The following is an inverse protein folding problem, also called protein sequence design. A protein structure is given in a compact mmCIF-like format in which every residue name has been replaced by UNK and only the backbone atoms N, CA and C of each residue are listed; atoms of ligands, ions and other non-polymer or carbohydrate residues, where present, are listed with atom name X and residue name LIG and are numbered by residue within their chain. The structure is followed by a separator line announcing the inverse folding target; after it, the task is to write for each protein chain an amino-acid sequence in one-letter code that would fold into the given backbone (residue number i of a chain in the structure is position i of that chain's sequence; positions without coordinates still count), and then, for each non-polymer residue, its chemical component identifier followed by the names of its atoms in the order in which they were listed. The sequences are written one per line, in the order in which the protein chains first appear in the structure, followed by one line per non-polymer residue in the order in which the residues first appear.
data_IF_830900373668
#
_entry.id   IF_830900373668
#
_cell.length_a   1.000
_cell.length_b   1.000
_cell.length_c   1.000
_cell.angle_alpha   90.00
_cell.angle_beta   90.00
_cell.angle_gamma   90.00
#
_symmetry.space_group_name_H-M   'P 1'
#
loop_
_entity.id
_entity.type
_entity.pdbx_description
1 polymer ?
#
# COMPACT_ATOMS: atom_id res chain seq x y z
N UNK A 1 2.51 -15.79 -15.86
CA UNK A 1 2.90 -14.30 -16.11
C UNK A 1 1.40 -13.50 -15.94
N UNK A 2 1.19 -13.15 -14.64
CA UNK A 2 -0.06 -12.38 -14.57
C UNK A 2 -0.04 -11.01 -15.39
N UNK A 3 -1.38 -11.25 -16.05
CA UNK A 3 -1.55 -9.90 -17.15
C UNK A 3 -2.51 -9.14 -15.86
N UNK A 4 -1.92 -7.86 -16.20
CA UNK A 4 -2.37 -6.79 -15.14
C UNK A 4 -3.63 -6.29 -15.56
N UNK A 5 -4.24 -7.07 -15.06
CA UNK A 5 -5.94 -6.19 -15.27
C UNK A 5 -6.63 -4.96 -14.89
N UNK A 6 -6.30 -4.77 -13.56
CA UNK A 6 -6.24 -3.76 -13.04
C UNK A 6 -5.32 -3.12 -12.48
N UNK A 7 -5.27 -1.57 -12.08
CA UNK A 7 -4.37 -0.87 -11.33
C UNK A 7 -5.34 0.22 -10.76
N UNK A 8 -5.08 0.40 -9.61
CA UNK A 8 -6.20 1.44 -8.43
C UNK A 8 -5.24 2.48 -8.00
N UNK A 9 -5.90 3.94 -8.39
CA UNK A 9 -4.93 4.58 -8.28
C UNK A 9 -4.90 4.97 -6.74
N UNK A 10 -3.37 5.74 -5.81
CA UNK A 10 -3.59 5.57 -4.61
C UNK A 10 -2.55 6.83 -4.31
N UNK A 11 -2.86 7.48 -2.93
CA UNK A 11 -1.53 7.82 -2.31
C UNK A 11 -1.35 7.47 -1.02
N UNK A 12 -0.04 6.97 -0.63
CA UNK A 12 0.55 6.90 0.10
C UNK A 12 1.04 7.76 1.06
N UNK A 13 0.92 7.67 2.03
CA UNK A 13 1.13 8.79 3.07
C UNK A 13 2.11 7.77 4.45
N UNK A 14 3.34 8.06 4.23
CA UNK A 14 4.51 7.37 4.59
C UNK A 14 4.67 7.45 6.12
N UNK A 15 5.01 6.74 6.27
CA UNK A 15 4.64 7.19 8.19
C UNK A 15 6.51 7.31 8.40
N UNK A 16 6.64 8.23 9.65
CA UNK A 16 8.01 8.69 9.80
C UNK A 16 8.77 7.84 11.21
N UNK A 17 10.43 8.17 10.52
CA UNK A 17 11.11 6.88 11.42
C UNK A 17 10.63 6.69 12.70
N UNK A 18 10.32 8.48 13.71
CA UNK A 18 9.67 8.54 15.12
C UNK A 18 8.44 7.40 14.93
N UNK A 19 7.66 7.63 14.12
CA UNK A 19 6.11 6.93 14.19
C UNK A 19 6.70 5.00 13.65
N UNK A 20 7.91 4.75 13.66
CA UNK A 20 8.78 3.47 13.62
C UNK A 20 8.05 3.08 11.74
N UNK A 21 8.04 4.11 10.91
CA UNK A 21 8.25 4.02 9.69
C UNK A 21 9.94 4.11 9.14
N UNK A 22 9.68 4.41 7.90
CA UNK A 22 11.38 4.44 7.42
C UNK A 22 11.66 6.25 6.88
N UNK A 23 13.02 6.30 7.29
CA UNK A 23 14.08 7.07 6.99
C UNK A 23 13.89 7.66 5.86
N UNK A 24 13.31 7.09 4.80
CA UNK A 24 12.77 7.58 2.78
C UNK A 24 12.14 7.02 2.98
N UNK A 25 11.55 7.14 2.04
CA UNK A 25 9.75 6.31 1.04
C UNK A 25 10.65 5.98 0.47
N UNK A 26 10.19 4.86 -0.23
CA UNK A 26 11.00 4.04 -1.77
C UNK A 26 11.19 4.97 -2.57
N UNK A 27 12.12 5.14 -3.16
CA UNK A 27 11.79 5.69 -4.72
C UNK A 27 10.92 5.19 -5.82
N UNK A 28 10.67 5.70 -7.16
CA UNK A 28 10.08 5.76 -8.04
C UNK A 28 10.03 4.49 -8.45
N UNK A 29 9.18 3.83 -8.85
CA UNK A 29 9.39 2.45 -9.19
C UNK A 29 8.54 1.57 -8.42
N UNK A 30 8.48 0.63 -8.83
CA UNK A 30 7.80 -0.94 -8.50
C UNK A 30 8.24 -1.64 -6.48
N UNK A 31 7.35 -1.23 -5.91
CA UNK A 31 7.11 -1.33 -4.60
C UNK A 31 6.16 -2.73 -3.96
N UNK A 32 6.87 -3.66 -3.25
CA UNK A 32 6.04 -5.00 -2.94
C UNK A 32 5.61 -5.32 -1.21
N UNK A 33 4.71 -4.16 -0.66
CA UNK A 33 4.86 -4.32 0.68
C UNK A 33 3.83 -5.63 1.06
N UNK A 34 3.53 -5.82 2.50
CA UNK A 34 2.57 -6.87 2.51
C UNK A 34 1.39 -5.83 3.11
N UNK A 35 -0.05 -5.71 2.50
CA UNK A 35 -1.10 -5.31 3.00
C UNK A 35 -1.93 -5.77 3.78
N UNK A 36 -2.50 -4.61 4.59
CA UNK A 36 -3.20 -5.24 5.52
C UNK A 36 -4.90 -3.92 5.57
N UNK A 37 -6.08 -4.88 5.19
CA UNK A 37 -7.13 -4.46 4.75
C UNK A 37 -8.20 -5.04 6.10
N UNK A 38 -9.50 -3.65 5.91
CA UNK A 38 -10.06 -3.93 7.59
C UNK A 38 -10.88 -4.69 7.65
N UNK A 39 -11.00 -5.90 6.72
CA UNK A 39 -11.50 -6.90 7.06
C UNK A 39 -10.88 -7.90 7.65
N UNK A 40 -9.60 -7.70 8.03
CA UNK A 40 -8.51 -8.87 8.02
C UNK A 40 -8.71 -8.87 9.88
N UNK A 41 -8.74 -10.04 10.20
CA UNK A 41 -9.07 -10.47 11.81
C UNK A 41 -7.60 -9.83 12.61
N UNK A 42 -7.74 -10.63 13.72
CA UNK A 42 -6.68 -10.00 14.63
C UNK A 42 -5.19 -10.98 14.79
N UNK A 43 -5.33 -11.64 13.77
CA UNK A 43 -4.48 -13.27 13.30
C UNK A 43 -3.50 -12.38 11.98
N UNK A 44 -3.93 -11.48 10.97
CA UNK A 44 -3.85 -11.16 9.72
C UNK A 44 -2.76 -11.49 8.98
N UNK A 45 -1.53 -11.16 9.99
CA UNK A 45 -0.39 -11.88 9.37
C UNK A 45 -0.14 -12.54 8.83
N UNK A 46 -0.90 -13.79 9.00
CA UNK A 46 -0.25 -15.09 8.78
C UNK A 46 -0.94 -15.37 7.14
N UNK A 47 -1.91 -14.62 6.90
CA UNK A 47 -3.07 -14.56 5.90
C UNK A 47 -3.16 -13.30 5.61
N UNK A 48 -2.42 -12.08 5.39
CA UNK A 48 -1.90 -11.16 4.59
C UNK A 48 -1.93 -11.17 3.05
N UNK A 49 -2.46 -10.25 2.20
CA UNK A 49 -2.00 -10.11 1.27
C UNK A 49 -0.60 -9.07 0.33
N UNK A 50 -0.17 -9.92 -0.04
CA UNK A 50 1.23 -8.49 -1.02
C UNK A 50 0.16 -7.99 -2.12
N UNK A 51 0.30 -6.56 -2.39
CA UNK A 51 0.27 -5.60 -3.16
C UNK A 51 1.78 -5.25 -3.82
N UNK A 52 1.11 -4.95 -5.03
CA UNK A 52 2.27 -4.13 -5.90
C UNK A 52 1.92 -2.78 -6.41
N UNK A 53 2.94 -1.83 -5.98
CA UNK A 53 2.67 -0.66 -5.85
C UNK A 53 3.60 0.12 -7.47
N UNK A 54 3.24 0.93 -8.24
CA UNK A 54 4.17 1.28 -9.13
C UNK A 54 4.20 3.25 -8.72
N UNK A 55 4.89 3.05 -7.93
CA UNK A 55 5.22 4.86 -7.31
C UNK A 55 5.91 5.67 -7.98
N UNK A 56 4.85 6.93 -7.97
CA UNK A 56 5.96 8.33 -8.80
C UNK A 56 6.82 8.67 -7.71
N UNK A 57 7.52 9.43 -8.67
CA UNK A 57 8.34 10.59 -7.51
C UNK A 57 7.81 11.23 -6.06
N UNK A 58 8.39 10.86 -4.73
CA UNK A 58 7.71 11.10 -3.58
C UNK A 58 7.81 12.62 -3.44
N UNK A 59 7.20 13.11 -2.80
CA UNK A 59 7.03 14.84 -2.72
C UNK A 59 6.93 14.76 -0.49
N UNK A 60 6.72 15.82 -0.38
CA UNK A 60 6.59 16.38 0.90
C UNK A 60 5.58 17.12 1.15
N UNK A 61 4.60 16.92 1.71
CA UNK A 61 3.41 17.58 2.00
C UNK A 61 3.12 17.48 3.48
N UNK A 62 2.92 18.80 4.11
CA UNK A 62 2.51 19.15 5.22
C UNK A 62 3.21 18.31 6.37
N UNK A 63 4.63 18.42 5.92
CA UNK A 63 5.65 17.56 6.79
C UNK A 63 5.27 16.60 6.48
N UNK A 64 4.94 15.68 5.59
CA UNK A 64 4.55 14.48 5.75
C UNK A 64 5.49 13.68 4.30
N UNK A 65 5.98 12.83 4.06
CA UNK A 65 6.51 12.23 2.98
C UNK A 65 5.01 11.19 2.32
N UNK A 66 4.85 11.84 0.91
CA UNK A 66 3.80 11.05 0.14
C UNK A 66 4.13 11.18 -0.75
N UNK A 67 3.68 9.37 -1.84
CA UNK A 67 3.94 9.28 -2.85
C UNK A 67 2.75 9.04 -3.71
N UNK A 68 2.58 9.28 -4.81
CA UNK A 68 1.25 8.78 -5.61
C UNK A 68 1.47 7.57 -6.34
N UNK A 69 0.60 7.00 -7.13
CA UNK A 69 1.20 5.95 -7.89
C UNK A 69 -0.47 4.86 -8.42
N UNK A 70 0.10 3.51 -8.73
CA UNK A 70 -1.09 2.70 -8.73
C UNK A 70 -0.98 1.77 -7.75
N UNK A 71 -1.78 0.72 -7.52
CA UNK A 71 -1.46 -0.41 -7.03
C UNK A 71 -2.40 -1.39 -7.53
N UNK A 72 -2.19 -2.99 -7.14
CA UNK A 72 -2.84 -4.10 -7.28
C UNK A 72 -2.58 -5.04 -6.70
N UNK A 73 -3.16 -6.50 -6.50
CA UNK A 73 -2.67 -7.54 -5.43
C UNK A 73 -1.57 -8.16 -6.46
N UNK A 74 -0.64 -8.68 -5.09
CA UNK A 74 -0.05 -9.43 -6.45
C UNK A 74 -0.37 -10.41 -7.19
N UNK A 75 -1.22 -11.70 -6.57
CA UNK A 75 -1.81 -12.77 -6.52
C UNK A 75 -3.51 -12.80 -7.31
N UNK A 76 -3.66 -13.42 -7.71
CA UNK A 76 -4.82 -12.92 -8.50
C UNK A 76 -6.01 -13.86 -7.94
N UNK A 77 -5.59 -14.83 -6.82
CA UNK A 77 -6.96 -15.10 -5.89
C UNK A 77 -6.96 -13.92 -4.90
N UNK A 78 -6.20 -13.09 -4.59
CA UNK A 78 -6.42 -11.75 -3.44
C UNK A 78 -8.16 -11.11 -4.03
N UNK A 79 -8.93 -10.89 -3.23
CA UNK A 79 -10.02 -10.21 -3.11
C UNK A 79 -9.91 -8.65 -3.54
N UNK A 80 -10.04 -8.96 -4.93
CA UNK A 80 -9.05 -7.63 -5.91
C UNK A 80 -10.60 -6.66 -5.38
N UNK A 81 -12.00 -7.38 -5.08
CA UNK A 81 -13.01 -6.20 -4.82
C UNK A 81 -13.06 -5.38 -3.26
N UNK A 82 -11.72 -5.40 -2.57
CA UNK A 82 -11.43 -4.97 -1.42
C UNK A 82 -10.60 -3.35 -1.71
N UNK A 83 -10.67 -3.74 -2.69
CA UNK A 83 -9.26 -2.05 -3.46
C UNK A 83 -11.03 -1.28 -4.08
N UNK A 84 -11.84 -1.36 -4.32
CA UNK A 84 -13.17 -0.69 -4.72
C UNK A 84 -13.94 -0.43 -3.47
N UNK A 85 -14.07 -1.35 -2.41
CA UNK A 85 -14.79 -1.84 -1.07
C UNK A 85 -14.46 -0.37 0.14
N UNK A 86 -13.04 -0.64 0.42
CA UNK A 86 -12.74 0.45 0.73
C UNK A 86 -11.79 1.63 0.11
N UNK A 87 -12.05 2.69 1.58
CA UNK A 87 -11.25 4.12 0.84
C UNK A 87 -9.53 3.90 0.95
N UNK A 88 -9.30 2.87 2.45
CA UNK A 88 -8.04 3.08 3.10
C UNK A 88 -7.55 1.57 3.05
N UNK A 89 -6.27 1.46 3.29
CA UNK A 89 -5.51 0.33 4.04
C UNK A 89 -4.34 0.86 4.36
N UNK A 90 -3.79 -0.21 5.21
CA UNK A 90 -2.53 -0.09 5.53
C UNK A 90 -0.94 -1.25 5.32
N UNK A 91 0.18 -0.44 5.02
CA UNK A 91 1.02 -1.47 4.56
C UNK A 91 2.14 -1.92 5.68
N UNK A 92 2.97 -2.83 5.49
CA UNK A 92 3.51 -3.55 6.35
C UNK A 92 5.04 -3.85 5.32
N UNK A 93 6.18 -4.06 6.50
CA UNK A 93 7.65 -3.98 5.93
C UNK A 93 8.09 -5.21 6.84
N UNK A 94 7.62 -6.58 6.42
CA UNK A 94 7.52 -7.84 7.75
C UNK A 94 6.79 -7.14 9.47
N UNK A 95 6.97 -6.67 10.81
CA UNK A 95 5.62 -6.53 11.49
C UNK A 95 5.54 -5.52 11.36
N UNK A 96 6.25 -4.51 10.54
CA UNK A 96 6.24 -2.79 10.90
C UNK A 96 5.61 -2.21 9.89
N UNK A 97 4.23 -1.55 10.73
CA UNK A 97 3.68 -0.46 9.21
C UNK A 97 4.30 0.26 9.15
N UNK A 98 4.37 0.81 7.96
CA UNK A 98 5.56 2.09 7.12
C UNK A 98 4.63 2.84 6.10
N UNK A 99 3.49 3.09 5.78
CA UNK A 99 1.91 3.88 5.76
C UNK A 99 0.72 3.50 5.65
N UNK A 100 0.03 4.63 5.42
CA UNK A 100 -1.30 4.35 5.41
C UNK A 100 -1.32 4.67 3.72
N UNK A 101 -2.30 4.06 2.93
CA UNK A 101 -2.92 3.74 1.71
C UNK A 101 -4.26 4.27 1.49
N UNK A 102 -4.44 5.76 0.77
CA UNK A 102 -5.89 5.98 0.25
C UNK A 102 -5.96 5.73 -1.18
N UNK A 103 -6.93 5.09 -1.25
CA UNK A 103 -7.36 4.31 -2.56
C UNK A 103 -8.63 5.70 -3.76
N UNK A 104 -8.16 6.13 -4.83
CA UNK A 104 -8.73 7.42 -5.63
C UNK A 104 -9.56 7.12 -6.04
N UNK A 105 -10.89 7.24 -6.41
CA UNK A 105 -11.87 7.54 -7.42
C UNK A 105 -12.01 6.38 -7.46
N UNK A 106 -12.52 5.37 -6.17
CA UNK A 106 -13.64 3.80 -6.33
C UNK A 106 -15.27 4.45 -7.18
#
# INVERSE_FOLDING_TARGET
MNEWKHMYRVKVVWLTENEGGRRSAPPIGRYYPVSRFPEEKTDWQNNAWSVVFELEKPNVTDGRIVSMGCVQFLFDTAPEQWMTKYEAFEIYEGPRKVADVLLIGN
#
